data_IF_980060853053
#
_entry.id   IF_980060853053
#
_cell.length_a   1.000
_cell.length_b   1.000
_cell.length_c   1.000
_cell.angle_alpha   90.00
_cell.angle_beta   90.00
_cell.angle_gamma   90.00
#
_symmetry.space_group_name_H-M   'P 1'
#
loop_
_entity.id
_entity.type
_entity.pdbx_description
1 polymer ?
#
# COMPACT_ATOMS: atom_id res chain seq x y z
N UNK A 1 14.55 18.99 -29.13
CA UNK A 1 15.62 19.61 -28.28
C UNK A 1 15.95 18.27 -27.29
N UNK A 2 16.98 18.67 -27.43
CA UNK A 2 18.46 17.98 -26.43
C UNK A 2 17.70 17.93 -24.79
N UNK A 3 16.74 17.26 -24.40
CA UNK A 3 17.03 16.98 -22.84
C UNK A 3 18.15 16.83 -22.57
N UNK A 4 19.07 17.79 -21.96
CA UNK A 4 20.18 17.37 -21.22
C UNK A 4 19.93 16.58 -20.15
N UNK A 5 20.17 15.33 -20.09
CA UNK A 5 20.44 14.60 -18.52
C UNK A 5 21.22 14.89 -17.72
N UNK A 6 20.07 15.23 -16.35
CA UNK A 6 20.84 15.80 -15.11
C UNK A 6 21.10 14.91 -14.39
N UNK A 7 21.82 14.62 -13.95
CA UNK A 7 22.79 13.69 -12.81
C UNK A 7 21.36 13.18 -12.31
N UNK A 8 20.99 12.35 -11.49
CA UNK A 8 19.31 12.27 -10.38
C UNK A 8 19.83 11.88 -9.28
N UNK A 9 19.50 11.80 -8.17
CA UNK A 9 19.95 10.87 -6.89
C UNK A 9 18.40 10.96 -6.35
N UNK A 10 17.85 9.46 -6.48
CA UNK A 10 17.09 9.29 -5.84
C UNK A 10 16.48 9.49 -4.27
N UNK A 11 15.52 9.93 -4.00
CA UNK A 11 15.11 10.69 -2.38
C UNK A 11 15.95 11.46 -1.75
N UNK A 12 16.88 12.21 -2.42
CA UNK A 12 18.37 13.43 -2.00
C UNK A 12 17.74 14.13 -2.20
N UNK A 13 17.82 15.45 -1.47
CA UNK A 13 17.44 16.60 -1.35
C UNK A 13 16.26 17.45 -1.38
N UNK A 14 15.93 18.39 -2.00
CA UNK A 14 14.52 19.33 -2.49
C UNK A 14 13.87 18.96 -3.30
N UNK A 15 14.49 18.26 -4.71
CA UNK A 15 14.20 18.29 -6.09
C UNK A 15 13.09 17.26 -5.75
N UNK A 16 12.42 16.64 -5.29
CA UNK A 16 11.16 15.66 -4.96
C UNK A 16 10.73 15.61 -5.75
N UNK A 17 9.56 15.02 -6.93
CA UNK A 17 8.43 14.86 -7.28
C UNK A 17 7.31 15.03 -5.71
N UNK A 18 5.94 15.58 -6.15
CA UNK A 18 5.32 15.22 -5.01
C UNK A 18 4.91 14.26 -4.48
N UNK A 19 5.29 13.31 -5.36
CA UNK A 19 4.75 11.45 -5.32
C UNK A 19 5.99 11.32 -4.42
N UNK A 20 7.09 10.96 -4.70
CA UNK A 20 8.58 10.77 -4.09
C UNK A 20 8.68 11.80 -2.46
N UNK A 21 7.88 12.89 -2.18
CA UNK A 21 8.30 13.29 -1.41
C UNK A 21 7.05 12.67 -0.28
N UNK A 22 6.01 11.98 -0.53
CA UNK A 22 5.08 11.41 -0.03
C UNK A 22 5.55 10.24 0.74
N UNK A 23 6.36 9.60 -0.52
CA UNK A 23 6.86 8.69 -0.16
C UNK A 23 8.04 8.43 0.96
N UNK A 24 9.07 9.58 0.93
CA UNK A 24 10.21 9.73 1.71
C UNK A 24 9.23 10.19 3.13
N UNK A 25 8.16 10.78 3.27
CA UNK A 25 7.72 11.15 4.44
C UNK A 25 6.94 10.13 5.10
N UNK A 26 6.39 8.87 4.51
CA UNK A 26 6.09 7.82 5.65
C UNK A 26 7.46 6.83 5.75
N UNK A 27 8.16 7.06 5.04
CA UNK A 27 9.62 6.27 5.48
C UNK A 27 9.66 7.34 6.41
N UNK A 28 9.93 8.26 6.61
CA UNK A 28 10.27 9.11 7.87
C UNK A 28 9.50 8.94 9.10
N UNK A 29 8.16 8.63 9.35
CA UNK A 29 7.58 8.32 9.67
C UNK A 29 7.46 6.70 10.31
N UNK A 30 7.74 6.04 9.75
CA UNK A 30 8.32 4.84 10.34
C UNK A 30 9.59 4.68 11.17
N UNK A 31 10.38 5.54 10.65
CA UNK A 31 11.90 5.50 10.87
C UNK A 31 12.04 6.63 12.54
N UNK A 32 11.20 7.61 12.49
CA UNK A 32 10.84 8.30 13.91
C UNK A 32 9.78 8.17 14.96
N UNK A 33 9.41 6.58 14.30
CA UNK A 33 8.14 6.25 15.72
C UNK A 33 8.75 5.90 16.78
N UNK A 34 7.96 6.47 17.76
CA UNK A 34 8.75 5.92 19.11
C UNK A 34 8.01 4.93 19.83
N UNK A 35 6.69 4.46 19.00
CA UNK A 35 5.63 3.21 19.66
C UNK A 35 7.00 1.80 19.91
N UNK A 36 7.30 1.31 21.02
CA UNK A 36 7.81 0.55 21.26
C UNK A 36 7.30 -1.27 20.48
N UNK A 37 8.24 -1.56 19.47
CA UNK A 37 7.62 -3.07 19.00
C UNK A 37 6.67 -3.63 19.61
N UNK A 38 7.04 -3.49 21.22
CA UNK A 38 6.23 -4.51 21.76
C UNK A 38 4.64 -4.05 22.21
N UNK A 39 4.40 -2.78 22.35
CA UNK A 39 3.30 -2.15 21.82
C UNK A 39 2.45 -2.22 20.51
N UNK A 40 2.93 -2.57 19.45
CA UNK A 40 2.56 -2.87 18.38
C UNK A 40 2.18 -3.91 17.67
N UNK A 41 1.23 -4.33 17.26
CA UNK A 41 0.46 -5.75 16.80
C UNK A 41 1.50 -6.16 16.13
N UNK A 42 2.28 -5.46 14.83
CA UNK A 42 2.95 -6.20 14.09
C UNK A 42 4.22 -5.15 14.14
N UNK A 43 6.05 -5.88 14.10
CA UNK A 43 7.10 -4.82 14.23
C UNK A 43 7.32 -3.73 13.48
N UNK A 44 7.89 -2.92 13.77
CA UNK A 44 8.17 -1.69 12.73
C UNK A 44 8.90 -2.32 11.75
N UNK A 45 9.33 -3.59 11.60
CA UNK A 45 10.27 -3.70 10.00
C UNK A 45 8.84 -4.69 9.10
N UNK A 46 8.50 -5.00 10.26
CA UNK A 46 7.54 -5.48 8.83
C UNK A 46 6.75 -4.93 8.24
N UNK A 47 6.01 -3.92 9.17
CA UNK A 47 5.63 -2.56 8.15
C UNK A 47 6.24 -2.12 7.27
N UNK A 48 7.43 -1.65 7.40
CA UNK A 48 8.23 -1.11 6.57
C UNK A 48 8.39 -2.24 5.12
N UNK A 49 8.65 -3.19 5.81
CA UNK A 49 8.67 -4.32 4.49
C UNK A 49 7.60 -4.45 3.87
N UNK A 50 6.44 -4.69 4.28
CA UNK A 50 5.31 -4.86 3.86
C UNK A 50 4.76 -3.09 2.89
N UNK A 51 5.04 -2.25 3.70
CA UNK A 51 4.72 -1.30 2.73
C UNK A 51 5.69 -0.75 1.62
N UNK A 52 6.78 -1.00 1.25
CA UNK A 52 7.61 -1.05 0.26
C UNK A 52 7.34 -2.09 -0.60
N UNK A 53 7.49 -3.21 0.17
CA UNK A 53 6.92 -4.53 -0.57
C UNK A 53 5.48 -4.03 -1.57
N UNK A 54 4.40 -3.50 -1.06
CA UNK A 54 3.26 -3.11 -1.54
C UNK A 54 3.39 -1.97 -2.62
N UNK A 55 4.37 -0.97 -2.87
CA UNK A 55 4.96 0.34 -3.57
C UNK A 55 5.56 -0.54 -4.61
N UNK A 56 6.40 -1.57 -4.62
CA UNK A 56 6.92 -2.11 -5.39
C UNK A 56 5.93 -3.58 -6.50
N UNK A 57 5.00 -3.67 -5.61
CA UNK A 57 3.85 -4.51 -6.29
C UNK A 57 3.05 -3.64 -7.62
N UNK A 58 2.76 -2.24 -6.51
CA UNK A 58 2.12 -1.37 -6.91
C UNK A 58 2.59 -0.98 -8.33
N UNK A 59 3.50 -0.54 -8.45
CA UNK A 59 4.25 0.14 -9.77
C UNK A 59 3.71 -1.08 -11.01
N UNK A 60 4.13 -2.12 -10.52
CA UNK A 60 4.24 -3.64 -11.57
C UNK A 60 2.30 -3.82 -11.98
N UNK A 61 1.68 -3.60 -11.07
CA UNK A 61 0.16 -3.97 -11.41
C UNK A 61 -0.54 -2.63 -11.74
N UNK A 62 -0.22 -1.31 -11.44
CA UNK A 62 0.00 -0.11 -12.32
C UNK A 62 -0.07 -0.06 -13.39
N UNK A 63 1.32 -0.02 -14.00
CA UNK A 63 1.37 -0.18 -15.23
C UNK A 63 0.28 -1.83 -15.91
N UNK A 64 0.29 -2.63 -15.89
CA UNK A 64 -0.11 -3.80 -15.74
C UNK A 64 -1.67 -4.00 -16.08
N UNK A 65 -2.37 -2.80 -15.43
CA UNK A 65 -3.48 -2.15 -16.03
C UNK A 65 -3.89 -0.83 -15.89
N UNK A 66 -2.54 -0.31 -16.56
CA UNK A 66 -2.80 0.79 -17.38
C UNK A 66 -3.24 1.74 -16.73
N UNK A 67 -3.17 2.08 -15.13
CA UNK A 67 -3.25 3.62 -14.15
C UNK A 67 -2.17 4.15 -14.08
N UNK A 68 -2.08 4.93 -13.41
CA UNK A 68 -1.40 6.36 -13.19
C UNK A 68 -0.44 5.57 -12.13
N UNK A 69 1.01 5.06 -12.83
CA UNK A 69 2.10 4.48 -11.22
C UNK A 69 2.44 5.65 -10.33
N UNK A 70 2.24 6.94 -10.20
CA UNK A 70 2.66 7.58 -9.17
C UNK A 70 1.38 7.46 -8.25
N UNK A 71 0.09 7.74 -8.81
CA UNK A 71 -0.91 7.64 -8.00
C UNK A 71 -1.07 6.47 -7.11
N UNK A 72 -0.75 5.54 -7.85
CA UNK A 72 -0.76 3.97 -7.32
C UNK A 72 0.48 3.72 -6.21
N UNK A 73 1.70 4.67 -6.20
CA UNK A 73 2.57 4.16 -5.60
C UNK A 73 2.83 5.01 -4.36
N UNK A 74 1.51 6.33 -4.24
CA UNK A 74 1.33 7.19 -3.27
C UNK A 74 0.35 6.26 -2.23
N UNK A 75 -0.70 5.31 -3.11
CA UNK A 75 -1.84 4.69 -2.42
C UNK A 75 -1.44 3.54 -1.82
N UNK A 76 -0.29 2.70 -2.09
CA UNK A 76 0.16 1.48 -1.49
C UNK A 76 1.15 2.62 -0.26
N UNK A 77 1.73 3.42 -0.57
CA UNK A 77 3.21 4.25 0.44
C UNK A 77 1.76 4.51 1.86
N UNK A 78 0.42 4.77 1.05
CA UNK A 78 -0.49 5.63 2.75
C UNK A 78 -1.63 4.62 3.29
N UNK A 79 -1.58 3.22 2.42
CA UNK A 79 -2.89 3.01 3.03
C UNK A 79 -2.82 2.13 4.27
N UNK A 80 -1.68 1.93 4.61
CA UNK A 80 -1.50 1.11 6.28
C UNK A 80 -0.97 2.69 7.38
N UNK A 81 -0.75 3.92 6.91
CA UNK A 81 -0.54 4.81 7.40
C UNK A 81 -0.70 5.22 8.80
N UNK A 82 -2.20 5.06 9.42
CA UNK A 82 -2.70 4.69 11.00
C UNK A 82 -2.01 3.40 11.84
N UNK A 83 -1.67 2.30 10.94
CA UNK A 83 -0.87 1.22 11.52
C UNK A 83 0.86 1.82 11.90
N UNK A 84 1.18 2.60 10.71
CA UNK A 84 2.13 3.24 10.58
C UNK A 84 3.18 3.79 12.18
N UNK A 85 1.90 4.47 12.35
CA UNK A 85 1.98 5.53 12.97
C UNK A 85 1.36 4.82 14.59
N UNK A 86 0.85 4.25 14.86
CA UNK A 86 -0.24 3.92 15.91
C UNK A 86 0.43 2.16 16.39
N UNK A 87 0.76 1.46 15.68
CA UNK A 87 0.99 0.46 15.46
C UNK A 87 -0.24 -0.90 15.84
N UNK A 88 -1.64 -0.31 15.35
CA UNK A 88 -2.71 -1.20 15.38
C UNK A 88 -3.47 -0.77 14.34
N UNK A 89 -3.95 -2.66 13.91
CA UNK A 89 -4.95 -2.80 12.81
C UNK A 89 -6.29 -2.61 13.04
N UNK A 90 -7.05 -2.27 13.96
CA UNK A 90 -8.01 -1.69 14.16
C UNK A 90 -9.05 -0.42 13.47
N UNK A 91 -10.14 -0.98 13.11
CA UNK A 91 -10.18 0.24 12.15
C UNK A 91 -8.91 1.11 11.53
N UNK A 92 -8.10 0.31 10.96
CA UNK A 92 -6.76 1.50 10.41
C UNK A 92 -7.21 2.16 8.76
N UNK A 93 -8.05 1.31 8.15
CA UNK A 93 -8.06 2.08 6.53
C UNK A 93 -8.91 3.10 7.15
N UNK A 94 -9.71 3.28 7.99
CA UNK A 94 -10.87 4.63 7.88
C UNK A 94 -10.18 5.47 8.65
N UNK A 95 -9.28 4.81 9.81
CA UNK A 95 -8.83 6.20 10.59
C UNK A 95 -7.25 6.96 9.58
N UNK A 96 -7.19 5.87 8.93
CA UNK A 96 -6.06 6.60 8.07
C UNK A 96 -6.22 7.56 6.67
N UNK A 97 -7.27 7.53 6.35
CA UNK A 97 -7.96 8.30 5.83
C UNK A 97 -7.71 10.04 6.47
N UNK A 98 -7.70 10.35 6.91
CA UNK A 98 -7.31 11.70 7.92
C UNK A 98 -6.04 11.72 7.51
N UNK A 99 -5.33 11.09 8.44
CA UNK A 99 -3.91 10.84 7.66
C UNK A 99 -3.23 11.21 6.51
N UNK A 100 -3.64 10.72 5.82
CA UNK A 100 -3.23 10.58 4.25
C UNK A 100 -4.24 11.95 3.67
N UNK A 101 -4.78 12.36 3.82
CA UNK A 101 -5.49 13.98 3.36
C UNK A 101 -4.36 14.88 4.30
N UNK A 102 -4.19 14.75 5.23
CA UNK A 102 -3.11 15.77 5.88
C UNK A 102 -1.37 16.05 5.40
N UNK A 103 -1.16 14.63 4.98
CA UNK A 103 0.20 14.50 4.54
C UNK A 103 -0.02 14.86 3.08
N UNK A 104 -1.14 14.46 2.25
CA UNK A 104 -0.59 14.68 0.70
C UNK A 104 -1.11 16.65 1.13
N UNK A 105 -1.80 17.58 1.92
CA UNK A 105 -2.07 19.02 1.88
C UNK A 105 -0.86 19.51 2.18
N UNK A 106 0.00 18.66 3.80
CA UNK A 106 1.37 19.29 4.33
C UNK A 106 2.51 18.98 2.72
N UNK A 107 2.48 17.93 2.09
CA UNK A 107 3.21 17.63 1.08
C UNK A 107 2.77 18.90 -0.39
N UNK A 108 1.84 18.69 -0.62
CA UNK A 108 1.18 20.20 -1.36
C UNK A 108 1.30 19.52 -2.98
N UNK A 109 0.84 20.48 -3.79
CA UNK A 109 0.99 20.01 -5.14
C UNK A 109 -0.13 18.62 -5.60
N UNK A 110 -0.80 18.25 -4.96
CA UNK A 110 -2.14 17.63 -5.40
C UNK A 110 -3.27 17.93 -5.79
N UNK A 111 -4.07 17.64 -6.53
CA UNK A 111 -5.21 18.24 -7.18
C UNK A 111 -6.34 17.72 -5.80
N UNK A 112 -7.44 18.29 -5.47
CA UNK A 112 -8.68 17.80 -4.63
C UNK A 112 -8.97 16.54 -5.21
N UNK A 113 -9.68 16.79 -6.42
CA UNK A 113 -9.66 14.81 -7.40
C UNK A 113 -8.65 13.89 -6.81
N UNK A 114 -7.37 14.05 -6.85
CA UNK A 114 -6.20 12.96 -6.39
C UNK A 114 -6.46 12.50 -5.29
N UNK A 115 -6.68 13.28 -4.45
CA UNK A 115 -6.61 13.52 -2.86
C UNK A 115 -7.82 12.81 -2.57
N UNK A 116 -8.97 12.65 -3.80
CA UNK A 116 -10.30 12.04 -2.70
C UNK A 116 -9.79 10.56 -3.23
N UNK A 117 -9.63 10.49 -5.04
CA UNK A 117 -9.12 9.15 -5.64
C UNK A 117 -8.29 8.36 -4.59
N UNK A 118 -7.52 9.06 -3.40
CA UNK A 118 -6.36 8.58 -2.84
C UNK A 118 -6.93 8.08 -1.32
N UNK A 119 -7.96 8.82 -1.08
CA UNK A 119 -8.58 8.80 0.57
C UNK A 119 -9.47 7.72 0.49
N UNK A 120 -10.16 7.10 -1.07
CA UNK A 120 -11.11 7.02 -1.39
C UNK A 120 -10.53 4.97 -1.49
N UNK A 121 -9.35 4.99 -1.84
CA UNK A 121 -8.27 3.49 -1.91
C UNK A 121 -8.15 3.49 -1.00
N UNK A 122 -7.67 4.09 0.40
CA UNK A 122 -7.06 3.87 1.15
C UNK A 122 -8.46 3.58 2.49
N UNK A 123 -9.03 4.26 2.34
CA UNK A 123 -10.58 4.24 2.85
C UNK A 123 -11.28 2.46 2.88
N UNK A 124 -11.12 2.01 1.82
CA UNK A 124 -11.78 1.04 1.21
C UNK A 124 -11.17 -0.34 1.35
N UNK A 125 -9.63 0.03 1.39
CA UNK A 125 -8.26 -1.22 0.77
C UNK A 125 -8.40 -2.17 1.79
N UNK A 126 -9.00 -2.39 3.16
CA UNK A 126 -9.38 -3.14 4.19
C UNK A 126 -10.98 -4.08 3.90
N UNK A 127 -11.48 -3.78 2.91
CA UNK A 127 -12.90 -4.42 2.45
C UNK A 127 -12.38 -5.23 1.25
N UNK A 128 -11.90 -6.24 1.58
CA UNK A 128 -11.84 -7.55 0.53
C UNK A 128 -12.62 -7.84 -0.45
N UNK A 129 -13.79 -8.10 0.50
CA UNK A 129 -15.12 -8.63 0.24
C UNK A 129 -16.03 -8.08 -0.82
N UNK A 130 -15.70 -6.32 -0.22
CA UNK A 130 -16.31 -5.45 -1.14
C UNK A 130 -16.03 -5.23 -2.58
N UNK A 131 -16.31 -5.19 -3.58
CA UNK A 131 -16.18 -5.04 -4.92
C UNK A 131 -16.46 -3.42 -5.84
N UNK A 132 -15.55 -2.54 -6.20
CA UNK A 132 -15.98 -1.40 -6.56
C UNK A 132 -15.66 -1.30 -7.61
N UNK A 133 -16.11 -0.14 -8.74
CA UNK A 133 -15.66 0.16 -10.16
C UNK A 133 -14.65 1.28 -10.14
N UNK A 134 -14.39 1.15 -8.67
CA UNK A 134 -12.81 2.34 -8.52
C UNK A 134 -11.93 1.50 -8.80
N UNK A 135 -11.12 1.78 -9.84
CA UNK A 135 -9.28 0.83 -10.66
C UNK A 135 -8.68 1.08 -9.06
N UNK A 136 -8.42 1.69 -8.39
CA UNK A 136 -7.48 2.22 -7.73
C UNK A 136 -7.44 1.60 -6.22
N UNK A 137 -8.89 1.83 -5.84
CA UNK A 137 -9.01 1.08 -4.50
C UNK A 137 -8.90 -0.80 -4.76
N UNK A 138 -10.05 -1.16 -5.82
CA UNK A 138 -9.46 -2.66 -6.67
C UNK A 138 -7.75 -2.65 -6.62
N UNK A 139 -7.43 -1.73 -6.87
CA UNK A 139 -5.53 -1.99 -6.99
C UNK A 139 -5.11 -2.32 -5.78
N UNK A 140 -5.48 -1.52 -4.82
CA UNK A 140 -4.49 -1.36 -3.09
C UNK A 140 -5.22 -2.76 -3.38
N UNK A 141 -6.31 -3.40 -2.79
CA UNK A 141 -6.90 -4.43 -2.40
C UNK A 141 -6.28 -5.83 -2.56
N UNK A 142 -5.87 -5.69 -4.25
CA UNK A 142 -4.94 -7.05 -4.62
C UNK A 142 -3.50 -6.64 -4.25
N UNK A 143 -2.80 -5.62 -4.46
CA UNK A 143 -1.78 -5.39 -3.93
C UNK A 143 -1.25 -5.38 -2.57
N UNK A 144 -2.18 -5.34 -1.60
CA UNK A 144 -1.82 -5.98 0.33
C UNK A 144 -2.60 -7.26 0.36
N UNK A 145 -2.82 -7.50 -0.48
CA UNK A 145 -3.28 -9.13 0.09
C UNK A 145 -2.07 -10.00 -1.10
N UNK A 146 -2.00 -9.86 -1.96
CA UNK A 146 -0.46 -10.78 -2.54
C UNK A 146 0.94 -10.23 -2.22
N UNK A 147 0.69 -9.36 -1.58
CA UNK A 147 2.28 -8.69 -1.32
C UNK A 147 2.46 -9.37 0.14
N UNK A 148 1.29 -9.53 1.19
CA UNK A 148 1.53 -10.54 2.20
C UNK A 148 1.57 -11.43 2.59
N UNK A 149 1.02 -12.06 0.96
CA UNK A 149 1.06 -13.54 0.81
C UNK A 149 2.49 -14.12 1.07
N UNK A 150 3.18 -13.54 0.17
CA UNK A 150 4.73 -13.56 0.31
C UNK A 150 5.64 -14.13 1.09
N UNK A 151 4.87 -13.72 2.55
CA UNK A 151 5.71 -14.06 4.06
C UNK A 151 5.37 -15.26 4.26
N UNK A 152 6.19 -15.89 5.05
CA UNK A 152 6.27 -17.41 5.42
C UNK A 152 5.03 -17.46 6.17
N UNK A 153 4.35 -18.59 6.30
CA UNK A 153 3.19 -18.78 7.31
C UNK A 153 2.22 -17.75 7.11
N UNK A 154 1.99 -16.46 6.55
CA UNK A 154 0.65 -15.26 6.28
C UNK A 154 -0.03 -16.17 6.18
N UNK A 155 -0.77 -17.24 5.91
CA UNK A 155 -1.89 -17.83 5.60
C UNK A 155 -2.32 -18.69 7.15
N UNK A 156 -1.86 -18.50 7.78
CA UNK A 156 -2.53 -18.46 9.36
C UNK A 156 -2.75 -17.21 9.92
N UNK A 157 -2.13 -16.41 10.14
CA UNK A 157 -2.66 -15.00 10.68
C UNK A 157 -4.22 -14.67 9.74
N UNK A 158 -4.46 -15.13 8.19
CA UNK A 158 -5.57 -14.80 7.64
C UNK A 158 -6.61 -15.84 8.24
N UNK A 159 -6.44 -17.73 8.65
CA UNK A 159 -7.30 -17.79 9.12
C UNK A 159 -7.62 -18.07 10.36
N UNK A 160 -6.72 -17.70 11.22
CA UNK A 160 -7.37 -17.07 12.43
C UNK A 160 -7.64 -15.96 12.81
N UNK A 161 -7.75 -14.48 12.07
CA UNK A 161 -7.90 -13.55 12.39
C UNK A 161 -9.09 -12.57 11.57
N UNK A 162 -9.33 -13.42 10.40
CA UNK A 162 -10.52 -13.35 9.35
C UNK A 162 -11.62 -14.00 9.46
N UNK A 163 -12.75 -13.92 9.05
CA UNK A 163 -13.85 -14.91 9.29
C UNK A 163 -13.71 -15.19 7.32
N UNK A 164 -14.34 -16.53 7.31
CA UNK A 164 -13.97 -17.51 6.19
C UNK A 164 -14.23 -17.00 4.81
N UNK A 165 -15.28 -16.35 4.18
CA UNK A 165 -15.83 -15.92 3.74
C UNK A 165 -14.60 -14.84 2.91
N UNK A 166 -13.65 -14.03 4.12
CA UNK A 166 -13.40 -12.88 3.92
C UNK A 166 -11.95 -13.70 3.07
N UNK A 167 -11.05 -14.82 4.00
CA UNK A 167 -10.07 -15.31 3.20
C UNK A 167 -10.43 -16.21 2.48
N UNK A 168 -11.63 -16.68 1.69
CA UNK A 168 -11.69 -16.94 0.68
C UNK A 168 -11.58 -15.94 -0.89
N UNK A 169 -12.37 -14.71 -0.19
CA UNK A 169 -12.19 -13.43 -0.99
C UNK A 169 -10.69 -13.09 -1.26
N UNK A 170 -9.79 -12.42 -0.35
CA UNK A 170 -7.91 -12.58 -0.50
C UNK A 170 -7.54 -14.06 -1.03
N UNK A 171 -8.03 -15.40 -0.78
CA UNK A 171 -7.77 -16.08 -1.73
C UNK A 171 -7.59 -15.87 -3.48
N UNK A 172 -8.88 -15.68 -3.68
CA UNK A 172 -9.77 -15.54 -5.11
C UNK A 172 -8.72 -13.95 -5.51
N UNK A 173 -8.31 -13.02 -4.86
CA UNK A 173 -7.53 -11.82 -5.21
C UNK A 173 -5.90 -11.77 -5.58
N UNK A 174 -5.53 -12.64 -4.50
CA UNK A 174 -4.30 -13.27 -4.94
C UNK A 174 -4.34 -14.24 -6.02
N UNK A 175 -4.91 -15.02 -6.18
CA UNK A 175 -5.16 -16.16 -7.48
C UNK A 175 -5.35 -15.13 -8.63
N UNK A 176 -5.87 -14.67 -8.94
CA UNK A 176 -6.03 -13.15 -9.90
C UNK A 176 -4.95 -12.43 -10.39
N UNK A 177 -3.92 -12.18 -9.25
CA UNK A 177 -2.77 -10.99 -9.21
C UNK A 177 -2.15 -12.45 -9.56
N UNK A 178 -1.81 -13.43 -9.28
CA UNK A 178 -0.80 -14.45 -9.73
C UNK A 178 -0.71 -14.51 -11.55
N UNK A 179 -2.34 -15.23 -11.73
CA UNK A 179 -2.59 -15.36 -13.05
C UNK A 179 -2.05 -13.81 -13.86
N UNK A 180 -2.64 -12.81 -13.65
CA UNK A 180 -2.33 -11.60 -14.07
C UNK A 180 -0.48 -10.99 -14.51
N UNK A 181 0.02 -11.88 -13.88
CA UNK A 181 1.63 -11.94 -13.72
C UNK A 181 2.15 -12.99 -14.16
N UNK A 182 1.43 -14.10 -14.32
CA UNK A 182 2.08 -15.52 -15.21
C UNK A 182 2.54 -16.25 -14.45
N UNK A 183 1.87 -16.14 -12.76
CA UNK A 183 2.38 -17.35 -11.71
C UNK A 183 1.81 -18.41 -11.38
N UNK A 184 2.45 -19.15 -10.98
CA UNK A 184 1.73 -20.53 -10.82
C UNK A 184 0.18 -20.21 -9.80
N UNK A 185 -0.66 -20.27 -9.98
CA UNK A 185 -1.69 -20.00 -9.61
C UNK A 185 -2.04 -21.03 -7.60
N UNK A 186 -1.64 -21.94 -7.42
CA UNK A 186 -2.07 -22.89 -6.47
C UNK A 186 -1.29 -22.63 -5.38
N UNK A 187 -0.21 -21.65 -5.52
CA UNK A 187 1.16 -21.05 -4.70
C UNK A 187 0.44 -19.68 -4.22
N UNK A 188 -0.65 -19.75 -3.51
CA UNK A 188 -1.60 -18.71 -2.81
C UNK A 188 -0.74 -18.11 -1.97
N UNK A 189 -0.40 -18.93 -0.85
CA UNK A 189 0.65 -18.23 0.44
C UNK A 189 1.82 -18.99 0.36
N UNK A 190 2.98 -18.63 0.56
CA UNK A 190 4.36 -18.99 0.62
C UNK A 190 4.53 -20.12 2.39
N UNK A 191 4.92 -21.07 1.35
CA UNK A 191 5.50 -22.10 2.32
C UNK A 191 6.08 -22.29 3.06
#
# INVERSE_FOLDING_TARGET
>A
MDKKLKDFHHYKGNGLTRFEKVERRVIELIYSSEVPDGEREESKFFEFMHAWGCVAVAKILAQKRGLNIDLAVVIASLHDIYVIINGKYKDHAKLGVEISEKILREVGGFSDEEIETIKDAVLHHSEKEIYSNDPYSELIKDVDVFESSMYKNSEGYYILHKAKNIVEECVNRIKKVRKELGLPIDNVFRK
#
